data_IF_576230633189
#
_entry.id   IF_576230633189
#
_cell.length_a   1.000
_cell.length_b   1.000
_cell.length_c   1.000
_cell.angle_alpha   90.00
_cell.angle_beta   90.00
_cell.angle_gamma   90.00
#
_symmetry.space_group_name_H-M   'P 1'
#
loop_
_entity.id
_entity.type
_entity.pdbx_description
1 polymer ?
#
# COMPACT_ATOMS: atom_id res chain seq x y z
N UNK A 1 -18.11 21.52 4.23
CA UNK A 1 -17.14 21.40 4.44
C UNK A 1 -16.12 21.09 3.80
N UNK A 2 -15.37 22.10 3.75
CA UNK A 2 -13.99 22.65 2.92
C UNK A 2 -13.29 21.16 3.62
N UNK A 3 -13.04 19.75 2.55
CA UNK A 3 -12.06 18.89 2.79
C UNK A 3 -10.43 20.05 2.21
N UNK A 4 -9.74 20.03 3.26
CA UNK A 4 -8.32 20.73 3.58
C UNK A 4 -7.61 20.30 2.60
N UNK A 5 -7.91 20.63 1.30
CA UNK A 5 -7.15 19.66 0.41
C UNK A 5 -5.28 19.86 0.52
N UNK A 6 -5.14 20.44 1.26
CA UNK A 6 -3.29 20.75 1.84
C UNK A 6 -3.51 19.18 2.79
N UNK A 7 -4.31 19.26 3.70
CA UNK A 7 -4.21 18.13 5.01
C UNK A 7 -4.13 16.68 4.22
N UNK A 8 -4.42 16.41 3.37
CA UNK A 8 -4.43 15.64 2.25
C UNK A 8 -3.11 14.91 2.62
N UNK A 9 -1.89 15.75 1.51
CA UNK A 9 -0.62 15.59 1.66
C UNK A 9 0.61 15.44 3.00
N UNK A 10 -0.16 16.46 3.21
CA UNK A 10 0.48 16.59 4.99
C UNK A 10 0.36 15.40 5.76
N UNK A 11 -0.91 14.61 5.90
CA UNK A 11 -1.25 13.41 7.02
C UNK A 11 -0.38 12.10 6.59
N UNK A 12 0.25 11.43 7.43
CA UNK A 12 0.83 10.58 7.20
C UNK A 12 0.09 9.47 6.36
N UNK A 13 0.53 8.25 6.30
CA UNK A 13 0.68 7.16 5.51
C UNK A 13 -0.03 6.32 6.75
N UNK A 14 -1.80 6.13 6.81
CA UNK A 14 -2.18 5.70 8.06
C UNK A 14 -2.00 3.75 7.96
N UNK A 15 -2.04 3.40 9.64
CA UNK A 15 -1.37 1.64 9.49
C UNK A 15 -2.56 1.16 9.57
N UNK A 16 -3.94 1.71 9.68
CA UNK A 16 -5.13 0.75 10.23
C UNK A 16 -5.76 0.97 8.57
N UNK A 17 -6.23 -0.75 7.81
CA UNK A 17 -7.06 -0.46 6.98
C UNK A 17 -8.45 0.36 6.62
N UNK A 18 -9.15 0.39 7.82
CA UNK A 18 -10.40 1.62 7.72
C UNK A 18 -9.65 2.49 7.76
N UNK A 19 -8.55 3.62 8.24
CA UNK A 19 -8.04 4.68 7.94
C UNK A 19 -7.43 4.86 6.16
N UNK A 20 -6.66 3.57 6.19
CA UNK A 20 -6.29 4.44 4.65
C UNK A 20 -7.03 4.11 3.66
N UNK A 21 -8.91 3.14 3.65
CA UNK A 21 -9.84 3.11 3.53
C UNK A 21 -10.25 5.24 2.93
N UNK A 22 -10.23 5.43 4.32
CA UNK A 22 -10.32 7.06 4.63
C UNK A 22 -9.55 7.60 3.78
N UNK A 23 -8.79 7.52 4.04
CA UNK A 23 -7.55 8.19 3.19
C UNK A 23 -7.21 8.09 1.78
N UNK A 24 -8.01 7.01 0.83
CA UNK A 24 -8.12 6.53 -0.43
C UNK A 24 -9.36 7.23 -0.96
N UNK A 25 -10.48 7.20 -0.50
CA UNK A 25 -12.14 7.94 -0.67
C UNK A 25 -11.31 9.56 -0.86
N UNK A 26 -10.69 10.37 0.26
CA UNK A 26 -10.52 11.54 0.01
C UNK A 26 -9.74 12.10 -0.94
N UNK A 27 -8.74 11.05 -1.55
CA UNK A 27 -7.97 10.99 -2.76
C UNK A 27 -8.63 11.09 -4.00
N UNK A 28 -9.75 10.18 -4.06
CA UNK A 28 -10.53 9.92 -4.86
C UNK A 28 -11.44 11.18 -5.22
N UNK A 29 -11.87 11.34 -3.85
CA UNK A 29 -13.00 13.28 -4.15
C UNK A 29 -12.32 14.34 -4.33
N UNK A 30 -10.61 13.99 -4.16
CA UNK A 30 -10.06 15.56 -4.31
C UNK A 30 -9.54 15.31 -6.24
N UNK A 31 -9.14 13.77 -6.47
CA UNK A 31 -9.17 13.63 -8.17
C UNK A 31 -10.73 14.42 -8.98
N UNK A 32 -11.48 13.88 -8.30
CA UNK A 32 -12.88 13.95 -8.92
C UNK A 32 -13.63 16.07 -8.68
N UNK A 33 -13.22 16.25 -7.93
CA UNK A 33 -14.13 17.71 -6.85
C UNK A 33 -12.90 18.94 -7.68
N UNK A 34 -11.59 18.16 -7.23
CA UNK A 34 -10.69 19.76 -7.59
C UNK A 34 -9.64 19.30 -9.06
N UNK A 35 -9.02 18.04 -9.04
CA UNK A 35 -7.92 18.01 -9.94
C UNK A 35 -8.44 18.08 -11.22
N UNK A 36 -9.44 17.48 -11.36
CA UNK A 36 -10.20 17.20 -12.93
C UNK A 36 -10.48 18.85 -13.30
N UNK A 37 -11.36 19.22 -12.39
CA UNK A 37 -11.96 20.35 -12.92
C UNK A 37 -10.67 21.57 -13.47
N UNK A 38 -9.52 21.29 -12.25
CA UNK A 38 -8.27 22.35 -13.16
C UNK A 38 -7.85 21.74 -14.32
N UNK A 39 -7.69 20.87 -14.55
CA UNK A 39 -6.83 20.10 -15.76
C UNK A 39 -7.61 20.88 -16.77
N UNK A 40 -9.14 20.97 -16.71
CA UNK A 40 -9.72 20.89 -17.86
C UNK A 40 -9.87 22.32 -18.06
N UNK A 41 -9.91 23.51 -17.29
CA UNK A 41 -10.30 24.28 -17.03
C UNK A 41 -8.83 25.22 -17.15
N UNK A 42 -7.46 24.62 -16.84
CA UNK A 42 -5.80 24.48 -17.46
C UNK A 42 -5.72 24.73 -19.17
N UNK A 43 -6.73 23.37 -19.76
CA UNK A 43 -6.71 22.83 -21.08
C UNK A 43 -7.33 24.20 -21.97
N UNK A 44 -8.47 24.87 -21.40
CA UNK A 44 -9.28 25.89 -21.99
C UNK A 44 -8.69 26.82 -21.95
N UNK A 45 -7.88 27.31 -20.93
CA UNK A 45 -6.89 28.79 -20.95
C UNK A 45 -5.90 28.34 -21.66
N UNK A 46 -4.81 27.50 -22.18
CA UNK A 46 -3.92 27.16 -22.66
C UNK A 46 -4.25 27.61 -23.93
N UNK A 47 -5.43 26.73 -24.28
CA UNK A 47 -5.55 26.74 -25.86
C UNK A 47 -6.30 28.39 -26.00
N UNK A 48 -7.10 29.06 -25.48
CA UNK A 48 -7.19 30.31 -25.63
C UNK A 48 -6.05 31.67 -25.74
N UNK A 49 -4.93 31.01 -24.86
CA UNK A 49 -3.45 31.67 -24.78
C UNK A 49 -2.50 31.57 -26.12
N UNK A 50 -3.12 30.58 -26.68
CA UNK A 50 -1.80 29.86 -27.75
C UNK A 50 -2.81 30.86 -28.87
N UNK A 51 -4.03 30.81 -29.18
CA UNK A 51 -4.54 31.47 -29.80
C UNK A 51 -4.34 33.05 -30.18
N UNK A 52 -4.41 33.84 -28.58
CA UNK A 52 -3.96 35.12 -29.16
C UNK A 52 -2.91 35.23 -29.22
N UNK A 53 -1.40 34.37 -28.52
CA UNK A 53 -0.40 34.49 -29.39
C UNK A 53 -0.30 34.35 -30.55
N UNK A 54 -1.06 33.70 -31.58
CA UNK A 54 -1.01 33.58 -32.52
C UNK A 54 -1.72 34.22 -33.51
N UNK A 55 -2.81 34.87 -32.92
CA UNK A 55 -3.13 36.52 -33.65
C UNK A 55 -2.54 37.53 -33.17
N UNK A 56 -1.37 37.07 -32.57
CA UNK A 56 -0.93 38.59 -32.51
C UNK A 56 -0.12 39.86 -33.50
N UNK A 57 -0.22 40.73 -33.67
CA UNK A 57 0.45 41.35 -34.80
C UNK A 57 2.08 41.27 -34.71
N UNK A 58 2.54 41.67 -36.04
CA UNK A 58 3.88 41.51 -35.81
C UNK A 58 4.60 42.75 -35.15
N UNK A 59 5.47 42.80 -34.49
CA UNK A 59 5.83 43.82 -32.81
C UNK A 59 4.86 43.66 -31.76
N UNK A 60 3.71 43.26 -31.50
CA UNK A 60 3.45 42.83 -29.87
C UNK A 60 4.45 41.93 -29.30
N UNK A 61 4.98 42.56 -28.10
CA UNK A 61 5.57 41.00 -27.33
C UNK A 61 4.65 39.91 -26.41
N UNK A 62 4.91 38.90 -26.85
CA UNK A 62 4.29 37.67 -26.36
C UNK A 62 4.97 37.15 -25.10
N UNK A 63 6.16 37.15 -25.39
CA UNK A 63 6.71 36.03 -24.25
C UNK A 63 6.03 36.10 -22.87
N UNK A 64 6.24 37.17 -22.54
CA UNK A 64 5.31 37.09 -20.62
C UNK A 64 4.33 35.96 -20.80
N UNK A 65 3.20 36.25 -21.39
CA UNK A 65 2.21 35.47 -22.14
C UNK A 65 2.40 33.69 -22.19
N UNK A 66 3.43 33.59 -22.95
CA UNK A 66 4.37 31.84 -22.87
C UNK A 66 5.45 31.66 -21.50
N UNK A 67 5.65 32.65 -21.02
CA UNK A 67 6.29 32.36 -19.57
C UNK A 67 5.31 32.00 -18.55
N UNK A 68 4.03 32.82 -18.69
CA UNK A 68 2.84 32.19 -17.72
C UNK A 68 2.38 31.06 -17.87
N UNK A 69 2.00 30.80 -19.56
CA UNK A 69 1.56 29.33 -20.02
C UNK A 69 2.52 28.24 -19.64
N UNK A 70 3.44 28.22 -19.90
CA UNK A 70 5.31 27.37 -19.08
C UNK A 70 4.81 27.16 -17.90
N UNK A 71 4.72 28.33 -16.55
CA UNK A 71 4.16 27.75 -15.32
C UNK A 71 3.01 27.60 -14.69
N UNK A 72 2.47 27.88 -15.48
CA UNK A 72 0.72 27.39 -15.22
C UNK A 72 1.06 25.79 -15.36
N UNK A 73 1.41 25.17 -16.82
CA UNK A 73 1.29 23.89 -17.23
C UNK A 73 2.25 22.69 -16.09
N UNK A 74 3.76 23.49 -15.62
CA UNK A 74 4.71 22.57 -14.90
C UNK A 74 3.96 22.79 -13.43
N UNK A 75 2.91 24.03 -13.24
CA UNK A 75 2.33 23.93 -11.78
C UNK A 75 1.16 22.88 -11.66
N UNK A 76 0.66 22.99 -12.68
CA UNK A 76 -0.55 21.70 -13.21
C UNK A 76 0.15 20.01 -13.01
N UNK A 77 1.46 19.93 -13.77
CA UNK A 77 1.98 19.00 -13.79
C UNK A 77 2.77 18.41 -12.48
N UNK A 78 3.03 19.60 -11.57
CA UNK A 78 3.46 18.99 -10.03
C UNK A 78 2.25 18.95 -9.44
N UNK A 79 1.16 19.13 -9.27
CA UNK A 79 -0.14 18.57 -8.34
C UNK A 79 -0.62 17.49 -8.98
N UNK A 80 -0.94 17.31 -10.01
CA UNK A 80 -1.10 16.18 -10.93
C UNK A 80 -0.02 15.01 -10.33
N UNK A 81 0.70 15.04 -10.05
CA UNK A 81 2.26 14.32 -10.18
C UNK A 81 1.97 14.08 -8.45
N UNK A 82 1.48 14.65 -7.63
CA UNK A 82 1.84 14.35 -6.59
C UNK A 82 0.59 14.11 -5.92
N UNK A 83 -1.06 14.16 -6.45
CA UNK A 83 -2.06 13.37 -6.50
C UNK A 83 -2.10 11.82 -6.97
N UNK A 84 -1.04 11.40 -7.53
CA UNK A 84 -0.86 10.06 -8.57
C UNK A 84 0.14 9.53 -7.70
N UNK A 85 1.36 10.11 -6.97
CA UNK A 85 1.97 9.77 -6.08
C UNK A 85 1.44 9.25 -4.79
N UNK A 86 0.43 9.82 -4.11
CA UNK A 86 -0.29 9.46 -3.17
C UNK A 86 -0.82 8.63 -3.02
N UNK A 87 -2.07 8.69 -4.54
CA UNK A 87 -3.03 7.55 -4.35
C UNK A 87 -1.68 6.26 -4.92
N UNK A 88 -1.16 6.42 -4.80
CA UNK A 88 -0.07 4.68 -5.53
C UNK A 88 0.46 4.63 -4.24
N UNK A 89 0.84 5.49 -3.37
CA UNK A 89 1.43 5.22 -2.20
C UNK A 89 0.07 4.81 -1.01
N UNK A 90 -0.93 4.94 -1.02
CA UNK A 90 -2.47 4.49 -0.20
C UNK A 90 -2.79 3.37 -0.67
N UNK A 91 -2.30 3.24 -1.41
CA UNK A 91 -3.06 1.81 -2.91
C UNK A 91 -1.99 0.35 -2.27
N UNK A 92 -1.14 1.04 -2.50
CA UNK A 92 0.23 -0.34 -2.05
C UNK A 92 -0.07 -0.33 -0.63
N UNK A 93 -0.19 0.50 0.48
CA UNK A 93 -0.35 0.48 1.76
C UNK A 93 -1.69 -0.80 2.11
N UNK A 94 -2.58 -0.58 1.68
CA UNK A 94 -3.70 -0.88 1.44
C UNK A 94 -3.62 -2.44 1.37
N UNK A 95 -3.38 -3.02 0.33
CA UNK A 95 -2.47 -4.17 -0.51
C UNK A 95 -1.48 -4.80 0.53
N UNK A 96 -0.75 -4.11 0.83
CA UNK A 96 0.49 -4.32 1.91
C UNK A 96 0.10 -5.21 3.32
N UNK A 97 -1.12 -4.44 3.92
CA UNK A 97 -1.82 -4.58 5.32
C UNK A 97 -2.58 -5.61 5.08
N UNK A 98 -3.48 -5.32 3.74
CA UNK A 98 -4.22 -6.54 3.76
C UNK A 98 -3.66 -8.13 3.93
N UNK A 99 -2.89 -8.00 2.58
CA UNK A 99 -1.36 -9.35 2.50
C UNK A 99 -0.93 -9.82 3.65
N UNK A 100 -0.31 -8.77 4.77
CA UNK A 100 0.00 -9.14 5.97
C UNK A 100 -0.96 -9.82 6.80
N UNK A 101 -2.16 -9.13 6.93
CA UNK A 101 -3.28 -9.65 7.53
C UNK A 101 -3.87 -11.26 6.97
N UNK A 102 -4.16 -11.62 6.15
CA UNK A 102 -4.37 -12.73 5.39
C UNK A 102 -3.11 -13.80 5.90
N UNK A 103 -1.98 -13.23 5.38
CA UNK A 103 -0.71 -14.15 5.88
C UNK A 103 -0.42 -14.37 7.46
N UNK A 104 -1.24 -13.65 8.09
CA UNK A 104 -0.74 -13.90 10.01
C UNK A 104 -1.83 -14.32 10.34
N UNK A 105 -2.93 -14.09 9.62
CA UNK A 105 -4.55 -14.99 10.15
C UNK A 105 -4.01 -16.85 9.45
N UNK A 106 -3.39 -17.28 8.53
CA UNK A 106 -3.07 -18.32 8.50
C UNK A 106 -1.93 -18.67 8.93
N UNK A 107 -1.25 -18.39 9.31
CA UNK A 107 0.20 -18.76 10.01
C UNK A 107 -0.77 -19.29 11.41
N UNK A 108 -1.00 -18.28 12.34
CA UNK A 108 -1.98 -18.78 13.52
C UNK A 108 -2.82 -19.79 13.23
N UNK A 109 -3.62 -20.05 12.69
CA UNK A 109 -4.50 -21.10 11.85
C UNK A 109 -3.76 -22.21 11.75
N UNK A 110 -2.63 -22.24 11.29
CA UNK A 110 -1.91 -23.57 10.88
C UNK A 110 -0.79 -23.64 12.19
N UNK A 111 -0.39 -23.13 13.11
CA UNK A 111 0.22 -23.33 14.35
C UNK A 111 -0.78 -24.10 15.05
N UNK A 112 -2.13 -23.27 15.25
CA UNK A 112 -3.01 -24.13 15.62
C UNK A 112 -3.54 -25.45 15.67
N UNK A 113 -3.39 -25.74 14.05
CA UNK A 113 -3.17 -27.16 13.68
C UNK A 113 -1.94 -28.03 14.15
N UNK A 114 -1.05 -27.69 13.72
CA UNK A 114 0.01 -28.19 14.54
C UNK A 114 0.23 -28.82 15.95
N UNK A 115 -0.60 -27.61 16.56
CA UNK A 115 -0.66 -27.43 18.32
C UNK A 115 -1.28 -28.69 18.87
N UNK A 116 -2.55 -28.55 17.83
CA UNK A 116 -3.24 -30.03 18.37
C UNK A 116 -2.47 -31.24 18.02
N UNK A 117 -2.03 -31.49 16.51
CA UNK A 117 -1.60 -32.11 15.91
C UNK A 117 -1.12 -33.06 16.66
N UNK A 118 0.67 -32.37 17.57
CA UNK A 118 1.61 -32.43 17.94
C UNK A 118 0.78 -33.08 19.59
N UNK A 119 -0.40 -32.02 20.23
CA UNK A 119 -0.40 -32.65 21.59
C UNK A 119 -1.71 -33.69 21.60
N UNK A 120 -2.05 -34.13 20.42
CA UNK A 120 -2.87 -35.41 20.97
C UNK A 120 -1.55 -36.51 19.84
N UNK A 121 -0.48 -36.94 20.19
CA UNK A 121 -0.03 -37.52 20.07
C UNK A 121 -0.05 -38.60 21.36
N UNK A 122 -0.37 -39.92 20.33
CA UNK A 122 -0.09 -41.47 21.46
C UNK A 122 1.15 -41.68 21.71
N UNK A 123 1.39 -41.44 23.32
CA UNK A 123 2.79 -42.22 23.61
C UNK A 123 3.28 -43.69 22.82
N UNK A 124 5.11 -44.05 22.98
CA UNK A 124 5.41 -44.62 22.48
C UNK A 124 4.71 -46.25 22.64
N UNK A 125 4.25 -47.06 21.30
CA UNK A 125 3.99 -47.99 21.21
C UNK A 125 4.98 -49.13 21.90
N UNK A 126 5.15 -50.60 22.58
CA UNK A 126 5.40 -51.63 22.83
C UNK A 126 5.74 -52.39 21.86
N UNK A 127 4.41 -52.19 20.91
CA UNK A 127 4.41 -53.11 19.91
C UNK A 127 5.48 -52.37 18.36
N UNK A 128 6.39 -53.09 17.96
CA UNK A 128 7.24 -53.19 17.37
C UNK A 128 6.79 -52.35 15.92
N UNK A 129 5.20 -52.95 15.51
CA UNK A 129 4.40 -52.12 13.12
C UNK A 129 4.25 -50.80 14.41
N UNK A 130 3.51 -50.86 15.48
CA UNK A 130 2.73 -50.19 15.92
C UNK A 130 4.03 -48.32 15.70
N UNK A 131 4.89 -48.97 16.92
CA UNK A 131 6.12 -48.11 17.18
C UNK A 131 6.65 -47.56 15.38
N UNK A 132 6.93 -48.04 14.67
CA UNK A 132 7.45 -47.77 13.35
C UNK A 132 6.36 -47.28 12.49
N UNK A 133 4.85 -47.53 12.94
CA UNK A 133 4.24 -46.55 12.15
C UNK A 133 4.21 -45.14 12.74
N UNK A 134 4.37 -44.87 14.55
CA UNK A 134 4.32 -43.73 15.07
C UNK A 134 5.66 -43.05 14.54
N UNK A 135 7.16 -43.71 14.46
CA UNK A 135 8.00 -42.81 13.80
C UNK A 135 7.84 -42.38 12.51
N UNK A 136 7.15 -42.84 11.30
CA UNK A 136 6.92 -42.16 10.08
C UNK A 136 5.98 -41.38 10.23
N UNK A 137 5.00 -41.42 11.01
CA UNK A 137 3.82 -40.24 11.19
C UNK A 137 4.82 -39.52 11.69
N UNK A 138 5.67 -39.13 12.33
CA UNK A 138 6.73 -38.29 13.50
C UNK A 138 7.19 -37.60 12.52
N UNK A 139 8.14 -38.29 11.54
CA UNK A 139 8.99 -37.61 10.58
C UNK A 139 7.99 -37.02 9.32
N UNK A 140 7.02 -37.36 9.22
CA UNK A 140 6.15 -37.00 8.29
C UNK A 140 5.72 -35.40 8.60
N UNK A 141 5.45 -35.21 10.28
CA UNK A 141 4.90 -34.03 10.81
C UNK A 141 6.08 -33.06 10.83
N UNK A 142 7.09 -33.46 11.15
CA UNK A 142 8.20 -33.08 11.04
C UNK A 142 8.29 -32.24 9.66
N UNK A 143 8.64 -33.09 8.48
CA UNK A 143 8.58 -32.37 7.46
C UNK A 143 7.66 -31.13 7.11
N UNK A 144 6.34 -31.62 7.74
CA UNK A 144 5.08 -30.73 7.73
C UNK A 144 5.77 -29.35 7.91
N UNK A 145 6.25 -29.05 9.03
CA UNK A 145 7.12 -27.76 10.07
C UNK A 145 7.89 -26.85 9.09
N UNK A 146 9.00 -28.27 8.47
CA UNK A 146 10.38 -27.44 7.55
C UNK A 146 9.51 -27.18 6.24
N UNK A 147 8.12 -27.83 5.79
CA UNK A 147 8.17 -27.19 4.43
C UNK A 147 7.25 -25.50 4.88
N UNK A 148 7.07 -25.23 6.47
CA UNK A 148 6.36 -24.11 6.53
C UNK A 148 7.42 -23.25 7.15
N UNK A 149 8.59 -23.33 6.51
CA UNK A 149 9.61 -22.21 6.67
C UNK A 149 9.56 -21.12 5.89
N UNK A 150 8.79 -21.69 4.29
CA UNK A 150 9.21 -20.64 3.26
C UNK A 150 7.98 -19.77 3.34
N UNK A 151 6.62 -20.04 4.03
CA UNK A 151 5.61 -19.27 4.65
C UNK A 151 6.19 -18.05 5.92
N UNK A 152 6.65 -18.34 6.73
CA UNK A 152 7.36 -17.94 7.71
C UNK A 152 8.02 -17.03 7.24
N UNK A 153 9.21 -16.90 6.26
CA UNK A 153 9.93 -16.06 5.64
C UNK A 153 9.63 -15.33 4.80
N UNK A 154 8.34 -15.80 4.36
CA UNK A 154 7.60 -14.63 3.08
C UNK A 154 6.72 -13.49 4.44
N UNK A 155 6.32 -14.47 5.45
CA UNK A 155 5.77 -13.07 6.09
C UNK A 155 6.62 -12.46 6.65
N UNK A 156 7.77 -12.56 7.26
CA UNK A 156 8.73 -12.03 7.55
C UNK A 156 8.84 -10.34 6.73
N UNK A 157 9.41 -10.81 5.68
CA UNK A 157 9.57 -10.04 4.05
C UNK A 157 8.03 -8.80 4.09
N UNK A 158 7.23 -9.03 4.39
CA UNK A 158 5.62 -8.61 3.98
C UNK A 158 5.75 -7.31 5.73
N UNK A 159 6.21 -7.84 6.93
CA UNK A 159 6.03 -7.00 7.87
C UNK A 159 7.41 -6.00 7.72
N UNK A 160 7.91 -6.16 6.80
CA UNK A 160 9.38 -5.07 6.53
C UNK A 160 8.96 -4.30 5.68
N UNK A 161 8.00 -4.85 4.85
CA UNK A 161 7.37 -4.04 3.47
C UNK A 161 6.38 -3.08 4.07
N UNK A 162 5.25 -3.74 5.23
CA UNK A 162 4.30 -2.81 6.02
C UNK A 162 4.87 -1.69 6.50
N UNK A 163 6.19 -2.08 7.52
CA UNK A 163 6.97 -0.83 7.74
C UNK A 163 7.72 0.27 7.24
N UNK A 164 7.97 -0.04 6.12
CA UNK A 164 8.34 1.12 5.14
C UNK A 164 7.22 2.02 4.62
N UNK A 165 6.28 1.49 4.82
CA UNK A 165 4.70 2.00 4.04
C UNK A 165 4.19 3.01 5.17
N UNK A 166 4.33 2.35 6.67
CA UNK A 166 3.73 3.30 7.70
C UNK A 166 5.00 4.47 8.40
N UNK A 167 4.72 5.81 8.37
CA UNK A 167 5.20 6.66 9.08
C UNK A 167 5.02 6.75 10.40
N UNK A 168 3.93 5.72 11.11
CA UNK A 168 3.69 5.90 12.50
C UNK A 168 5.06 4.49 13.39
N UNK A 169 5.79 5.69 14.05
CA UNK A 169 6.83 4.69 14.75
C UNK A 169 6.26 3.48 15.97
N UNK A 170 5.08 3.77 16.54
CA UNK A 170 4.09 3.06 17.71
C UNK A 170 3.93 1.51 16.46
N UNK A 171 3.37 1.83 15.73
CA UNK A 171 2.99 0.92 14.79
C UNK A 171 3.97 0.22 14.09
N UNK A 172 5.23 0.64 13.92
CA UNK A 172 6.34 0.31 13.91
C UNK A 172 6.85 -0.96 14.53
N UNK A 173 6.59 -0.39 16.03
CA UNK A 173 7.06 -1.37 17.12
C UNK A 173 6.01 -2.20 17.21
N UNK A 174 4.83 -2.15 17.02
CA UNK A 174 4.55 -3.33 16.82
C UNK A 174 4.35 -4.26 15.90
N UNK A 175 4.62 -4.00 14.72
CA UNK A 175 4.83 -4.79 13.56
C UNK A 175 6.27 -5.93 14.35
N UNK A 176 7.42 -5.03 14.35
CA UNK A 176 8.56 -5.72 15.15
C UNK A 176 8.40 -6.65 15.99
N UNK A 177 7.29 -6.34 16.71
CA UNK A 177 7.22 -7.14 18.33
C UNK A 177 6.31 -8.60 17.95
N UNK A 178 6.20 -8.91 16.47
CA UNK A 178 4.95 -9.80 15.61
C UNK A 178 6.42 -10.55 15.05
N UNK A 179 7.47 -10.23 14.59
CA UNK A 179 8.07 -10.46 14.05
C UNK A 179 9.17 -11.26 15.07
#
# INVERSE_FOLDING_TARGET
NEFNNEEIFKQPVASELDDLRRQQNAIKQLKSDNLKPILEETEKITEKCKDLIRSAGSGIPTKELEGTLKSLGDAVNDINSKVEERDRTIDSAIQGLGSYNDAYKALLNWIEEIEDLVSNQKPPSADYKVARAQLQNHDFQLKLIDDKQNSVDGFLAMIGKVEALTSDEKTKAALRAKA
#
